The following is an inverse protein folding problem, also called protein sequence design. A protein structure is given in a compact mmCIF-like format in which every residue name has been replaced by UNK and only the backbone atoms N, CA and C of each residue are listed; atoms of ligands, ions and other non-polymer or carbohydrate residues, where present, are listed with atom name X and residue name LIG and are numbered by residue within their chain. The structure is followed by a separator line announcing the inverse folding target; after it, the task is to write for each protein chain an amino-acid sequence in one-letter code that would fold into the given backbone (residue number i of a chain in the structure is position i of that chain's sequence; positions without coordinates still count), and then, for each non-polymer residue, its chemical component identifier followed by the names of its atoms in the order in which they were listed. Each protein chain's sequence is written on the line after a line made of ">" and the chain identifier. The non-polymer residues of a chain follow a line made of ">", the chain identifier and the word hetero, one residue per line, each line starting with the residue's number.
data_IF_723882897047
#
_entry.id   IF_723882897047
#
_cell.length_a   1.000
_cell.length_b   1.000
_cell.length_c   1.000
_cell.angle_alpha   90.00
_cell.angle_beta   90.00
_cell.angle_gamma   90.00
#
_symmetry.space_group_name_H-M   'P 1'
#
loop_
_entity.id
_entity.type
_entity.pdbx_description
1 polymer ?
#
# COMPACT_ATOMS: atom_id res chain seq x y z
N UNK A 1 19.85 -4.35 -20.57
CA UNK A 1 19.29 -5.00 -19.50
C UNK A 1 18.50 -3.74 -19.27
N UNK A 2 17.27 -4.19 -19.23
CA UNK A 2 15.73 -2.99 -18.69
C UNK A 2 16.18 -3.12 -17.35
N UNK A 3 16.45 -1.89 -16.77
CA UNK A 3 16.80 -2.11 -15.28
C UNK A 3 15.39 -1.56 -14.65
N UNK A 4 15.11 -2.74 -13.30
CA UNK A 4 13.88 -2.89 -13.09
C UNK A 4 13.24 -1.45 -12.37
N UNK A 5 14.60 -0.58 -12.17
CA UNK A 5 13.95 0.76 -12.26
C UNK A 5 13.52 1.68 -12.79
N UNK A 6 13.32 1.18 -14.29
CA UNK A 6 12.21 2.34 -15.13
C UNK A 6 10.59 1.73 -15.10
N UNK A 7 10.46 0.54 -14.47
CA UNK A 7 9.45 0.07 -13.96
C UNK A 7 8.49 0.48 -12.82
N UNK A 8 9.32 0.78 -11.55
CA UNK A 8 8.81 0.74 -10.33
C UNK A 8 9.90 2.21 -9.96
N UNK A 9 10.01 3.21 -10.43
CA UNK A 9 10.37 4.57 -10.05
C UNK A 9 10.29 4.55 -8.15
N UNK A 10 9.16 4.34 -7.78
CA UNK A 10 9.29 4.78 -6.41
C UNK A 10 9.90 3.66 -5.05
N UNK A 11 9.72 3.42 -4.15
CA UNK A 11 10.04 2.68 -2.56
C UNK A 11 9.23 3.14 -2.02
N UNK A 12 8.77 1.56 -1.64
CA UNK A 12 7.80 1.41 -0.41
C UNK A 12 8.44 0.56 0.13
N UNK A 13 7.92 0.74 2.02
CA UNK A 13 7.78 -0.14 2.72
C UNK A 13 6.84 -0.76 3.34
N UNK A 14 6.42 -1.88 3.57
CA UNK A 14 5.57 -2.39 4.08
C UNK A 14 5.76 -2.93 5.41
N UNK A 15 4.97 -2.26 6.25
CA UNK A 15 4.40 -2.39 7.81
C UNK A 15 3.43 -3.27 8.21
N UNK A 16 3.67 -4.53 9.30
CA UNK A 16 2.73 -5.10 10.01
C UNK A 16 2.02 -4.63 10.85
N UNK A 17 1.09 -4.94 11.27
CA UNK A 17 0.25 -4.92 12.86
C UNK A 17 0.78 -5.66 13.78
N UNK A 18 1.68 -5.29 14.90
CA UNK A 18 2.09 -6.19 16.39
C UNK A 18 1.29 -5.94 17.25
N UNK A 19 1.09 -6.67 17.63
CA UNK A 19 0.49 -6.45 19.49
C UNK A 19 1.50 -6.63 20.65
N UNK A 20 2.11 -5.35 21.05
CA UNK A 20 2.68 -5.47 22.17
C UNK A 20 2.06 -5.88 23.76
N UNK A 21 2.44 -6.62 24.68
CA UNK A 21 1.69 -6.46 25.60
C UNK A 21 2.28 -5.16 26.37
N UNK A 22 1.07 -4.49 26.54
CA UNK A 22 1.56 -3.55 27.48
C UNK A 22 1.49 -3.97 29.26
N UNK A 23 2.58 -4.26 29.60
CA UNK A 23 3.09 -4.87 30.96
C UNK A 23 1.77 -4.59 32.29
N UNK A 24 0.74 -3.60 31.97
CA UNK A 24 -0.22 -3.52 32.79
C UNK A 24 -1.56 -4.30 32.47
N UNK A 25 -1.77 -5.05 31.56
CA UNK A 25 -2.58 -5.97 31.11
C UNK A 25 -3.48 -5.38 29.82
N UNK A 26 -2.82 -4.73 29.68
CA UNK A 26 -3.70 -4.15 27.89
C UNK A 26 -2.79 -4.47 26.93
N UNK A 27 -3.30 -4.60 25.40
CA UNK A 27 -2.42 -4.79 24.29
C UNK A 27 -2.38 -3.05 23.64
N UNK A 28 -1.15 -2.97 23.40
CA UNK A 28 -1.07 -1.83 22.44
C UNK A 28 -1.00 -2.15 20.65
N UNK A 29 -0.97 -1.72 19.82
CA UNK A 29 -1.35 -2.29 18.53
C UNK A 29 -0.43 -0.95 18.39
N UNK A 30 1.22 -1.76 18.02
CA UNK A 30 1.96 -1.03 16.83
C UNK A 30 1.79 -1.49 15.39
N UNK A 31 2.89 -0.50 15.11
CA UNK A 31 2.92 -1.49 13.40
C UNK A 31 3.94 -1.11 13.07
N UNK A 32 5.08 -2.56 12.94
CA UNK A 32 6.25 -2.73 12.64
C UNK A 32 6.90 -3.18 11.20
N UNK A 33 7.95 -2.58 10.96
CA UNK A 33 8.58 -2.26 9.96
C UNK A 33 8.49 -3.92 9.36
N UNK A 34 7.62 -4.86 8.16
CA UNK A 34 7.99 -5.70 7.89
C UNK A 34 9.02 -5.59 6.70
N UNK A 35 9.04 -5.06 4.97
CA UNK A 35 9.86 -4.85 4.01
C UNK A 35 10.17 -3.81 3.24
N UNK A 36 10.97 -3.58 2.58
CA UNK A 36 11.28 -2.58 2.02
C UNK A 36 10.92 -3.16 0.43
N UNK A 37 10.18 -2.57 -0.61
CA UNK A 37 10.65 -3.03 -2.00
C UNK A 37 10.34 -1.65 -2.90
N UNK A 38 10.84 -1.92 -4.27
CA UNK A 38 10.25 -1.02 -4.91
C UNK A 38 9.08 -1.16 -5.43
N UNK A 39 8.06 -0.53 -5.91
CA UNK A 39 7.15 -0.18 -6.47
C UNK A 39 7.13 1.47 -7.94
N UNK A 40 5.48 1.50 -7.94
CA UNK A 40 4.93 1.86 -8.86
C UNK A 40 3.74 2.56 -8.15
N UNK A 41 3.32 3.56 -7.78
CA UNK A 41 2.42 4.67 -6.96
C UNK A 41 2.27 5.23 -8.05
N UNK A 42 0.58 4.96 -8.33
CA UNK A 42 -0.23 5.79 -8.94
C UNK A 42 -1.50 5.96 -8.60
N UNK A 43 -1.77 7.76 -8.87
CA UNK A 43 -2.89 7.98 -8.46
C UNK A 43 -3.86 8.17 -8.87
N UNK A 44 -5.11 7.41 -8.99
CA UNK A 44 -6.12 6.96 -9.58
C UNK A 44 -6.58 8.24 -10.14
N UNK A 45 -6.86 9.43 -8.80
CA UNK A 45 -6.99 10.92 -9.27
C UNK A 45 -7.28 11.60 -10.47
N UNK A 46 -6.19 11.20 -11.35
CA UNK A 46 -6.09 12.02 -12.73
C UNK A 46 -7.10 11.82 -13.39
N UNK A 47 -7.83 10.18 -13.58
CA UNK A 47 -8.65 9.97 -14.24
C UNK A 47 -10.48 10.13 -13.93
N UNK A 48 -11.22 10.69 -13.03
CA UNK A 48 -11.90 10.69 -12.77
C UNK A 48 -12.39 11.80 -11.82
N UNK A 49 -11.80 12.87 -11.75
CA UNK A 49 -12.19 14.07 -11.17
C UNK A 49 -13.16 15.31 -11.85
N UNK A 50 -13.98 14.57 -12.13
CA UNK A 50 -15.20 15.49 -12.98
C UNK A 50 -16.10 15.40 -11.37
N UNK A 51 -16.06 16.87 -10.96
CA UNK A 51 -17.36 17.51 -9.91
C UNK A 51 -17.96 16.45 -9.28
N UNK A 52 -17.55 16.38 -7.75
CA UNK A 52 -18.39 16.15 -6.93
C UNK A 52 -17.53 16.45 -5.44
N UNK A 53 -18.17 17.67 -4.44
CA UNK A 53 -17.87 17.51 -3.42
C UNK A 53 -18.47 16.84 -2.13
N UNK A 54 -18.13 15.41 -1.94
CA UNK A 54 -18.35 14.87 -0.63
C UNK A 54 -17.67 13.66 -0.76
N UNK A 55 -17.18 13.60 0.54
CA UNK A 55 -16.21 12.95 1.61
C UNK A 55 -16.82 11.49 1.13
N UNK A 56 -15.91 10.40 0.51
CA UNK A 56 -15.59 9.61 0.43
C UNK A 56 -13.81 9.35 0.22
N UNK A 57 -13.61 8.77 1.03
CA UNK A 57 -12.12 7.98 0.95
C UNK A 57 -12.15 7.29 -0.29
N UNK A 58 -11.57 7.71 -1.48
CA UNK A 58 -11.93 7.12 -2.60
C UNK A 58 -10.46 6.24 -2.52
N UNK A 59 -10.35 5.14 -3.22
CA UNK A 59 -9.38 4.58 -3.44
C UNK A 59 -8.55 5.61 -4.54
N UNK A 60 -7.28 6.04 -3.70
CA UNK A 60 -6.70 7.32 -4.60
C UNK A 60 -4.88 6.68 -4.94
N UNK A 61 -4.95 5.59 -4.90
CA UNK A 61 -3.32 5.20 -5.25
C UNK A 61 -3.55 3.67 -5.92
N UNK A 62 -3.18 3.50 -6.78
CA UNK A 62 -3.05 2.09 -7.27
C UNK A 62 -1.36 1.77 -6.93
N UNK A 63 -0.50 0.79 -6.29
CA UNK A 63 0.27 0.21 -6.10
C UNK A 63 0.52 -0.98 -7.19
N UNK A 64 1.45 -0.77 -8.00
CA UNK A 64 2.26 -1.63 -8.40
C UNK A 64 3.57 -2.39 -7.98
N UNK A 65 3.74 -3.63 -7.53
CA UNK A 65 4.71 -4.19 -6.61
C UNK A 65 5.13 -5.24 -7.52
N UNK A 66 6.38 -5.88 -7.85
CA UNK A 66 6.98 -7.13 -8.06
C UNK A 66 5.79 -8.45 -7.05
N UNK A 67 5.80 -9.49 -7.89
CA UNK A 67 4.71 -10.75 -7.82
C UNK A 67 5.33 -11.44 -6.03
N UNK A 68 4.44 -11.12 -5.13
CA UNK A 68 4.56 -11.37 -3.76
C UNK A 68 3.71 -12.01 -2.85
N UNK A 69 3.55 -13.06 -2.19
CA UNK A 69 2.91 -13.92 -1.77
C UNK A 69 2.52 -14.10 -0.38
N UNK A 70 3.77 -12.93 0.37
CA UNK A 70 4.28 -12.30 1.76
C UNK A 70 3.27 -11.25 2.28
N UNK A 71 2.63 -10.45 0.98
CA UNK A 71 2.09 -9.07 1.29
C UNK A 71 0.03 -9.42 1.65
N UNK A 72 -0.22 -8.94 2.78
CA UNK A 72 -1.39 -9.20 2.90
C UNK A 72 -2.35 -8.16 2.83
N UNK A 73 -3.90 -7.40 2.87
CA UNK A 73 -4.26 -6.86 2.58
C UNK A 73 -4.43 -6.18 4.02
N UNK A 74 -4.02 -6.60 5.54
CA UNK A 74 -3.88 -6.17 6.51
C UNK A 74 -2.53 -5.47 6.86
N UNK A 75 -1.70 -5.83 6.00
CA UNK A 75 -0.95 -4.26 5.98
C UNK A 75 -0.52 -3.63 5.67
N UNK A 76 0.19 -2.23 5.68
CA UNK A 76 0.08 -0.78 5.07
C UNK A 76 1.26 -0.68 4.64
N UNK A 77 1.05 0.34 3.90
CA UNK A 77 2.44 0.34 2.56
C UNK A 77 2.87 2.13 2.72
N UNK A 78 4.27 2.25 3.77
CA UNK A 78 4.95 3.43 3.76
C UNK A 78 5.29 4.00 2.47
N UNK A 79 4.55 4.74 1.85
CA UNK A 79 5.50 5.54 0.59
C UNK A 79 6.76 6.45 0.80
N UNK A 80 7.48 5.85 0.82
CA UNK A 80 8.88 6.62 1.46
C UNK A 80 9.32 8.17 0.41
N UNK A 81 8.60 8.24 -0.34
CA UNK A 81 9.11 9.27 -1.24
C UNK A 81 8.22 10.99 -1.14
N UNK A 82 6.74 10.40 0.09
CA UNK A 82 6.07 11.54 0.35
C UNK A 82 6.21 11.67 1.90
N UNK A 83 6.77 10.11 2.36
CA UNK A 83 6.61 10.24 3.63
C UNK A 83 5.15 9.38 4.85
N UNK A 84 4.57 9.15 3.36
CA UNK A 84 2.81 9.42 3.57
C UNK A 84 2.64 7.67 3.94
N UNK A 85 1.81 6.99 5.04
CA UNK A 85 1.37 5.72 4.94
C UNK A 85 -0.20 5.57 4.43
N UNK A 86 -0.41 4.66 3.42
CA UNK A 86 -1.31 4.14 2.62
C UNK A 86 -2.23 2.84 2.97
N UNK A 87 -3.08 2.40 3.22
CA UNK A 87 -3.40 1.01 3.71
C UNK A 87 -4.07 0.58 2.60
N UNK A 88 -3.76 -0.59 2.72
CA UNK A 88 -4.40 -1.48 1.59
C UNK A 88 -5.89 -1.81 1.66
N UNK A 89 -6.31 -1.48 0.76
CA UNK A 89 -7.55 -1.99 0.78
C UNK A 89 -8.40 -3.08 -0.19
N UNK A 90 -7.53 -3.59 -0.86
CA UNK A 90 -7.94 -4.34 -2.13
C UNK A 90 -7.08 -5.72 -1.77
N UNK A 91 -7.07 -6.99 -2.24
CA UNK A 91 -6.83 -8.03 -2.11
C UNK A 91 -5.32 -7.84 -3.32
N UNK A 92 -3.75 -8.04 -3.44
CA UNK A 92 -3.52 -8.18 -4.24
C UNK A 92 -4.16 -8.95 -5.70
N UNK A 93 -4.12 -8.18 -6.45
CA UNK A 93 -4.42 -8.89 -8.12
C UNK A 93 -3.37 -8.25 -9.16
N UNK A 94 -3.42 -10.04 -9.34
CA UNK A 94 -2.49 -10.52 -10.80
C UNK A 94 -2.93 -9.89 -11.75
N UNK A 95 -2.76 -8.58 -12.08
CA UNK A 95 -3.05 -7.94 -13.91
C UNK A 95 -2.81 -8.60 -15.12
N UNK A 96 -1.75 -9.31 -14.83
CA UNK A 96 -1.22 -10.01 -15.90
C UNK A 96 -1.64 -11.09 -16.68
N UNK A 97 -1.91 -12.29 -15.39
CA UNK A 97 -2.18 -13.85 -15.18
C UNK A 97 -0.64 -14.46 -15.55
N UNK A 98 0.65 -13.73 -15.52
CA UNK A 98 1.75 -14.27 -16.02
C UNK A 98 2.55 -14.28 -13.95
N UNK A 99 2.21 -13.74 -13.41
CA UNK A 99 2.40 -13.94 -11.98
C UNK A 99 3.65 -13.15 -12.07
N UNK A 100 4.05 -11.95 -12.41
CA UNK A 100 4.78 -11.06 -12.40
C UNK A 100 5.26 -9.80 -12.11
N UNK A 101 3.73 -9.14 -11.84
CA UNK A 101 3.28 -7.82 -10.95
C UNK A 101 1.73 -8.15 -10.47
N UNK A 102 2.23 -7.56 -9.02
CA UNK A 102 0.48 -7.54 -8.19
C UNK A 102 0.33 -6.24 -8.34
N UNK A 103 -0.92 -5.64 -8.46
CA UNK A 103 -1.71 -4.64 -8.11
C UNK A 103 -2.42 -4.51 -6.98
N UNK A 104 -2.23 -3.71 -5.96
CA UNK A 104 -2.99 -2.97 -4.84
C UNK A 104 -3.86 -2.52 -4.85
N UNK A 105 -4.74 -1.89 -4.44
CA UNK A 105 -5.40 -0.18 -4.15
C UNK A 105 -5.60 0.01 -3.12
N UNK A 106 -4.43 1.30 -2.70
CA UNK A 106 -4.49 1.94 -1.25
C UNK A 106 -5.15 3.35 -1.16
N UNK A 107 -5.51 3.54 -0.39
CA UNK A 107 -6.25 4.99 0.23
C UNK A 107 -5.43 5.72 1.48
N UNK A 108 -5.34 7.06 1.47
CA UNK A 108 -4.85 7.74 2.28
C UNK A 108 -4.97 7.54 3.95
N UNK A 109 -4.26 7.33 4.85
CA UNK A 109 -4.71 7.24 6.06
C UNK A 109 -4.96 5.90 6.67
N UNK A 110 -5.73 5.71 7.81
CA UNK A 110 -6.11 4.45 8.58
C UNK A 110 -6.72 3.74 7.82
N UNK A 111 -6.72 2.31 7.44
CA UNK A 111 -8.17 1.20 7.04
C UNK A 111 -9.38 2.10 7.76
N UNK A 112 -9.12 2.30 8.83
CA UNK A 112 -10.54 2.17 9.74
C UNK A 112 -10.58 3.56 10.50
N UNK A 113 -11.25 4.80 8.95
CA UNK A 113 -12.29 5.92 9.48
C UNK A 113 -13.20 5.31 10.68
#
# INVERSE_FOLDING_TARGET
>A
MIEAYEQFPHTITFVHQTNVLDGAGGWETGWDTYDTSEALVTPISSREFGQSSQTRNPIEYEVYYPYRTDIKPEMRVIYEDEGETLAIKTRPMDQGGEHEVMMIECTFGDANG
#
